data_IF_157939362650
#
_entry.id   IF_157939362650
#
_cell.length_a   1.000
_cell.length_b   1.000
_cell.length_c   1.000
_cell.angle_alpha   90.00
_cell.angle_beta   90.00
_cell.angle_gamma   90.00
#
_symmetry.space_group_name_H-M   'P 1'
#
loop_
_entity.id
_entity.type
_entity.pdbx_description
1 polymer ?
#
# COMPACT_ATOMS: atom_id res chain seq x y z
N UNK A 1 -165.39 1.71 -78.15
CA UNK A 1 -164.61 1.30 -79.22
C UNK A 1 -163.33 1.53 -78.94
N UNK A 2 -162.24 0.89 -78.11
CA UNK A 2 -160.82 0.25 -78.82
C UNK A 2 -159.41 1.54 -77.80
N UNK A 3 -159.15 1.71 -76.77
CA UNK A 3 -157.85 0.47 -75.99
C UNK A 3 -156.93 0.67 -77.21
N UNK A 4 -156.19 1.33 -76.36
CA UNK A 4 -154.53 0.66 -76.42
C UNK A 4 -153.28 2.09 -76.30
N UNK A 5 -153.00 2.35 -75.13
CA UNK A 5 -151.63 2.61 -74.74
C UNK A 5 -151.22 3.13 -73.40
N UNK A 6 -151.20 1.55 -73.07
CA UNK A 6 -150.74 1.10 -71.52
C UNK A 6 -149.70 0.02 -71.60
N UNK A 7 -147.93 0.95 -71.98
CA UNK A 7 -146.79 -0.18 -72.07
C UNK A 7 -145.83 0.52 -71.84
N UNK A 8 -146.01 1.72 -71.70
CA UNK A 8 -144.75 2.83 -72.06
C UNK A 8 -144.34 3.31 -70.46
N UNK A 9 -144.78 3.01 -69.41
CA UNK A 9 -144.71 3.45 -68.40
C UNK A 9 -143.93 2.65 -66.89
N UNK A 10 -144.12 1.46 -67.17
CA UNK A 10 -143.42 0.54 -66.36
C UNK A 10 -141.57 0.06 -66.34
N UNK A 11 -141.48 0.71 -67.59
CA UNK A 11 -139.81 0.29 -67.91
C UNK A 11 -138.98 1.18 -67.57
N UNK A 12 -139.90 2.49 -67.10
CA UNK A 12 -138.89 3.31 -66.41
C UNK A 12 -139.20 3.59 -64.78
N UNK A 13 -139.69 3.40 -64.34
CA UNK A 13 -139.98 2.80 -63.22
C UNK A 13 -138.87 2.37 -62.50
N UNK A 14 -138.50 0.92 -62.75
CA UNK A 14 -137.47 -0.34 -62.57
C UNK A 14 -136.22 0.50 -63.15
N UNK A 15 -135.91 1.76 -63.71
CA UNK A 15 -134.55 1.64 -63.57
C UNK A 15 -134.38 2.68 -62.54
N UNK A 16 -135.13 3.48 -62.07
CA UNK A 16 -134.85 4.60 -61.20
C UNK A 16 -134.82 3.62 -59.43
N UNK A 17 -135.58 2.41 -59.45
CA UNK A 17 -135.21 2.02 -58.01
C UNK A 17 -133.68 1.12 -58.26
N UNK A 18 -133.52 0.62 -59.15
CA UNK A 18 -131.53 0.45 -58.90
C UNK A 18 -130.60 1.42 -58.79
N UNK A 19 -131.49 2.60 -59.60
CA UNK A 19 -130.73 3.63 -59.33
C UNK A 19 -130.65 4.09 -57.88
N UNK A 20 -131.85 4.42 -57.59
CA UNK A 20 -131.83 4.66 -56.23
C UNK A 20 -131.11 3.91 -54.86
N UNK A 21 -131.52 2.12 -55.18
CA UNK A 21 -130.31 1.28 -54.20
C UNK A 21 -128.82 1.23 -54.15
N UNK A 22 -128.48 1.43 -55.61
CA UNK A 22 -126.98 1.76 -55.76
C UNK A 22 -126.50 2.98 -55.27
N UNK A 23 -127.43 3.89 -55.19
CA UNK A 23 -126.81 5.46 -54.53
C UNK A 23 -126.74 5.46 -53.18
N UNK A 24 -127.78 4.67 -52.36
CA UNK A 24 -127.69 4.13 -51.10
C UNK A 24 -126.63 2.96 -50.46
N UNK A 25 -126.31 2.19 -51.42
CA UNK A 25 -125.35 1.26 -51.21
C UNK A 25 -123.82 2.13 -51.16
N UNK A 26 -123.38 2.49 -53.12
CA UNK A 26 -122.53 3.49 -52.92
C UNK A 26 -122.52 4.88 -51.41
N UNK A 27 -123.67 5.27 -51.33
CA UNK A 27 -123.16 6.17 -50.12
C UNK A 27 -122.82 5.37 -48.97
N UNK A 28 -123.30 4.41 -48.38
CA UNK A 28 -122.83 2.88 -47.15
C UNK A 28 -121.18 2.86 -47.60
N UNK A 29 -120.64 2.24 -48.68
CA UNK A 29 -119.25 2.04 -49.14
C UNK A 29 -118.51 3.47 -49.06
N UNK A 30 -118.83 4.42 -49.28
CA UNK A 30 -118.21 5.67 -49.61
C UNK A 30 -117.53 6.00 -48.26
N UNK A 31 -118.72 5.80 -47.15
CA UNK A 31 -119.11 6.32 -45.55
C UNK A 31 -117.95 5.54 -45.01
N UNK A 32 -118.08 3.73 -45.15
CA UNK A 32 -117.28 3.11 -44.68
C UNK A 32 -115.57 2.94 -45.50
N UNK A 33 -115.10 3.84 -46.87
CA UNK A 33 -114.26 4.37 -47.05
C UNK A 33 -113.33 5.00 -46.19
N UNK A 34 -114.55 6.12 -46.15
CA UNK A 34 -113.80 7.16 -45.47
C UNK A 34 -113.42 7.16 -43.80
N UNK A 35 -114.53 6.09 -43.30
CA UNK A 35 -114.26 5.26 -41.71
C UNK A 35 -112.91 4.60 -42.17
N UNK A 36 -112.92 3.46 -42.80
CA UNK A 36 -111.63 3.02 -42.58
C UNK A 36 -110.19 3.88 -43.17
N UNK A 37 -110.30 4.93 -43.86
CA UNK A 37 -109.33 5.90 -44.10
C UNK A 37 -109.08 6.60 -42.94
N UNK A 38 -110.08 7.19 -42.45
CA UNK A 38 -109.63 7.85 -41.04
C UNK A 38 -108.95 7.25 -39.70
N UNK A 39 -109.29 5.76 -39.92
CA UNK A 39 -108.88 4.58 -39.19
C UNK A 39 -107.63 4.24 -39.73
N UNK A 40 -107.15 4.35 -40.44
CA UNK A 40 -105.46 3.88 -40.82
C UNK A 40 -104.90 5.35 -40.89
N UNK A 41 -105.51 6.52 -41.05
CA UNK A 41 -104.89 7.48 -40.93
C UNK A 41 -104.39 7.87 -39.06
N UNK A 42 -105.17 7.13 -38.21
CA UNK A 42 -105.28 7.17 -37.17
C UNK A 42 -104.53 6.18 -36.43
N UNK A 43 -104.33 5.39 -36.92
CA UNK A 43 -103.25 3.61 -36.84
C UNK A 43 -102.05 4.50 -37.35
N UNK A 44 -101.72 5.35 -38.58
CA UNK A 44 -100.43 5.79 -38.97
C UNK A 44 -100.06 6.66 -38.48
N UNK A 45 -100.80 7.55 -37.83
CA UNK A 45 -100.36 8.44 -36.40
C UNK A 45 -100.10 8.31 -35.44
N UNK A 46 -100.76 7.14 -35.02
CA UNK A 46 -100.24 6.18 -33.87
C UNK A 46 -98.79 5.56 -33.71
N UNK A 47 -98.19 4.91 -35.01
CA UNK A 47 -96.98 4.25 -35.45
C UNK A 47 -95.86 5.63 -34.96
N UNK A 48 -96.98 6.61 -35.68
CA UNK A 48 -95.47 7.62 -36.12
C UNK A 48 -95.36 8.83 -33.95
N UNK A 49 -96.13 8.50 -33.95
CA UNK A 49 -96.43 8.52 -32.01
C UNK A 49 -95.11 8.06 -31.67
N UNK A 50 -95.33 6.68 -31.59
CA UNK A 50 -94.47 5.44 -31.33
C UNK A 50 -93.09 5.34 -31.58
N UNK A 51 -92.73 5.85 -33.05
CA UNK A 51 -91.68 5.82 -33.61
C UNK A 51 -91.25 7.09 -33.20
N UNK A 52 -91.96 8.24 -32.81
CA UNK A 52 -90.83 9.34 -32.29
C UNK A 52 -90.99 9.39 -30.69
N UNK A 53 -91.35 8.87 -29.94
CA UNK A 53 -91.23 8.38 -28.88
C UNK A 53 -90.10 7.60 -28.11
N UNK A 54 -89.67 6.75 -29.29
CA UNK A 54 -88.93 5.72 -29.40
C UNK A 54 -87.61 6.33 -30.00
N UNK A 55 -87.73 7.26 -30.70
CA UNK A 55 -86.33 8.04 -31.29
C UNK A 55 -86.17 9.38 -30.19
N UNK A 56 -87.07 9.60 -29.05
CA UNK A 56 -86.96 10.33 -28.09
C UNK A 56 -86.00 9.52 -26.85
N UNK A 57 -86.16 8.53 -26.73
CA UNK A 57 -85.81 7.47 -25.88
C UNK A 57 -84.20 7.18 -26.27
N UNK A 58 -83.99 7.29 -27.49
CA UNK A 58 -82.68 6.94 -28.12
C UNK A 58 -81.98 7.63 -27.54
N UNK A 59 -82.49 9.44 -28.05
CA UNK A 59 -81.57 10.31 -28.07
C UNK A 59 -81.30 10.60 -26.52
N UNK A 60 -82.38 10.55 -25.66
CA UNK A 60 -81.85 10.74 -24.20
C UNK A 60 -80.59 9.23 -23.87
N UNK A 61 -80.86 7.92 -24.11
CA UNK A 61 -79.92 7.22 -24.07
C UNK A 61 -78.56 7.73 -24.83
N UNK A 62 -78.76 8.35 -25.57
CA UNK A 62 -76.95 9.16 -26.57
C UNK A 62 -76.62 10.32 -25.56
N UNK A 63 -77.69 11.12 -25.17
CA UNK A 63 -77.22 12.34 -24.35
C UNK A 63 -76.37 11.68 -22.67
N UNK A 64 -77.42 9.93 -22.28
CA UNK A 64 -76.07 9.86 -20.89
C UNK A 64 -75.17 9.20 -21.13
N UNK A 65 -75.18 8.43 -22.47
CA UNK A 65 -73.74 8.00 -23.09
C UNK A 65 -72.86 8.68 -22.79
N UNK A 66 -73.30 9.95 -24.01
CA UNK A 66 -71.90 10.77 -23.94
C UNK A 66 -71.74 11.68 -22.57
N UNK A 67 -72.50 11.96 -21.56
CA UNK A 67 -72.48 11.63 -19.95
C UNK A 67 -71.57 11.40 -19.42
N UNK A 68 -72.07 10.04 -19.69
CA UNK A 68 -70.56 9.25 -19.10
C UNK A 68 -69.39 9.38 -19.70
N UNK A 69 -69.07 9.51 -21.21
CA UNK A 69 -67.83 9.83 -21.56
C UNK A 69 -66.73 10.85 -21.15
N UNK A 70 -68.01 12.09 -21.05
CA UNK A 70 -67.14 13.37 -20.03
C UNK A 70 -66.46 12.81 -18.68
N UNK A 71 -67.30 12.06 -18.18
CA UNK A 71 -66.81 11.66 -16.67
C UNK A 71 -65.74 10.74 -16.90
N UNK A 72 -66.11 10.26 -17.56
CA UNK A 72 -64.36 9.25 -18.38
C UNK A 72 -63.37 9.68 -18.93
N UNK A 73 -63.70 11.30 -19.36
CA UNK A 73 -63.02 12.02 -19.96
C UNK A 73 -62.17 13.08 -18.77
N UNK A 74 -62.71 13.51 -17.57
CA UNK A 74 -62.68 13.88 -16.79
C UNK A 74 -61.36 12.60 -15.67
N UNK A 75 -61.80 11.77 -15.16
CA UNK A 75 -61.13 10.76 -14.35
C UNK A 75 -59.45 10.57 -15.41
N UNK A 76 -59.56 10.80 -16.63
CA UNK A 76 -58.27 10.77 -17.66
C UNK A 76 -57.34 12.01 -17.39
N UNK A 77 -58.06 12.96 -17.39
CA UNK A 77 -57.29 14.75 -17.24
C UNK A 77 -56.68 14.49 -15.90
N UNK A 78 -57.83 14.15 -14.38
CA UNK A 78 -57.37 14.36 -13.21
C UNK A 78 -55.96 13.23 -13.21
N UNK A 79 -56.21 11.89 -13.90
CA UNK A 79 -55.18 11.07 -13.19
C UNK A 79 -53.76 11.69 -14.64
N UNK A 80 -54.22 12.30 -15.61
CA UNK A 80 -52.54 13.03 -16.53
C UNK A 80 -52.15 14.32 -15.75
N UNK A 81 -53.03 14.84 -14.71
CA UNK A 81 -51.81 16.10 -13.76
C UNK A 81 -51.63 15.55 -12.88
N UNK A 82 -52.33 14.22 -12.53
CA UNK A 82 -51.41 13.66 -11.13
C UNK A 82 -49.77 13.51 -11.71
N UNK A 83 -50.08 12.28 -12.72
CA UNK A 83 -49.12 11.87 -13.59
C UNK A 83 -47.91 13.27 -14.04
N UNK A 84 -48.29 14.38 -14.42
CA UNK A 84 -47.65 15.94 -14.76
C UNK A 84 -46.51 15.88 -13.22
N UNK A 85 -47.59 16.15 -12.34
CA UNK A 85 -47.47 16.65 -11.09
C UNK A 85 -46.15 15.62 -10.99
N UNK A 86 -46.04 14.43 -11.03
CA UNK A 86 -45.28 13.03 -10.34
C UNK A 86 -43.83 13.38 -10.97
N UNK A 87 -44.09 13.41 -12.30
CA UNK A 87 -43.01 13.71 -13.47
C UNK A 87 -42.09 14.47 -13.01
N UNK A 88 -42.38 16.28 -12.47
CA UNK A 88 -42.08 17.37 -12.13
C UNK A 88 -41.48 16.83 -10.79
N UNK A 89 -41.92 16.42 -10.03
CA UNK A 89 -41.52 16.09 -8.52
C UNK A 89 -40.05 15.19 -8.58
N UNK A 90 -39.87 14.62 -9.93
CA UNK A 90 -38.97 13.27 -10.57
C UNK A 90 -37.93 14.42 -10.89
N UNK A 91 -38.62 15.20 -11.56
CA UNK A 91 -37.42 16.30 -12.60
C UNK A 91 -36.57 17.59 -11.30
N UNK A 92 -37.35 17.68 -10.72
CA UNK A 92 -37.10 18.75 -8.93
C UNK A 92 -36.16 17.36 -8.17
N UNK A 93 -36.62 16.03 -8.33
CA UNK A 93 -35.07 15.39 -7.65
C UNK A 93 -34.06 15.25 -7.91
N UNK A 94 -34.06 14.91 -9.37
CA UNK A 94 -32.97 14.95 -10.21
C UNK A 94 -32.29 15.79 -10.33
N UNK A 95 -32.66 16.58 -10.44
CA UNK A 95 -31.91 18.37 -10.30
C UNK A 95 -31.08 18.68 -8.67
N UNK A 96 -31.65 18.21 -7.79
CA UNK A 96 -31.22 18.44 -6.69
C UNK A 96 -30.32 17.66 -6.59
N UNK A 97 -30.35 16.16 -6.99
CA UNK A 97 -29.32 14.88 -7.02
C UNK A 97 -27.67 15.35 -7.67
N UNK A 98 -28.14 15.84 -9.30
CA UNK A 98 -26.65 16.46 -9.41
C UNK A 98 -26.28 17.79 -9.03
N UNK A 99 -27.13 18.57 -8.46
CA UNK A 99 -26.40 19.60 -7.68
C UNK A 99 -25.74 19.32 -6.26
N UNK A 100 -25.99 18.44 -6.03
CA UNK A 100 -25.62 17.51 -4.69
C UNK A 100 -23.87 16.77 -5.33
N UNK A 101 -24.25 16.36 -6.69
CA UNK A 101 -23.04 15.63 -7.17
C UNK A 101 -22.08 16.70 -7.86
N UNK A 102 -22.45 17.69 -8.65
CA UNK A 102 -21.73 19.08 -8.68
C UNK A 102 -20.55 19.37 -7.53
N UNK A 103 -21.37 19.75 -6.29
CA UNK A 103 -21.25 20.15 -5.07
C UNK A 103 -19.74 19.71 -4.53
N UNK A 104 -20.31 18.30 -4.89
CA UNK A 104 -18.92 16.39 -4.02
C UNK A 104 -17.90 16.75 -5.17
N UNK A 105 -18.05 17.21 -6.32
CA UNK A 105 -17.07 16.74 -7.40
C UNK A 105 -15.39 17.82 -7.29
N UNK A 106 -16.03 18.81 -6.77
CA UNK A 106 -14.61 19.68 -6.56
C UNK A 106 -13.81 19.59 -5.25
N UNK A 107 -15.03 18.94 -4.23
CA UNK A 107 -14.34 18.32 -2.93
C UNK A 107 -13.27 17.15 -3.73
N UNK A 108 -13.94 16.30 -4.38
CA UNK A 108 -13.41 15.68 -4.91
C UNK A 108 -11.69 15.50 -5.53
N UNK A 109 -11.94 16.64 -6.62
CA UNK A 109 -11.15 17.14 -6.81
C UNK A 109 -10.29 17.44 -6.12
N UNK A 110 -10.15 18.14 -5.13
CA UNK A 110 -9.63 18.67 -4.46
C UNK A 110 -8.51 18.11 -3.61
N UNK A 111 -9.65 16.68 -3.10
CA UNK A 111 -8.45 16.11 -2.58
C UNK A 111 -7.80 15.34 -3.29
N UNK A 112 -8.24 14.67 -4.81
CA UNK A 112 -7.56 14.54 -5.50
C UNK A 112 -5.87 15.09 -6.11
N UNK A 113 -6.23 16.10 -5.90
CA UNK A 113 -4.99 17.35 -6.30
C UNK A 113 -3.90 17.41 -5.08
N UNK A 114 -5.00 17.77 -3.43
CA UNK A 114 -3.99 17.65 -2.38
C UNK A 114 -3.68 15.97 -2.37
N UNK A 115 -3.93 15.09 -2.40
CA UNK A 115 -3.43 13.89 -2.23
C UNK A 115 -2.37 13.37 -3.32
N UNK A 116 -2.61 14.11 -4.81
CA UNK A 116 -1.61 13.83 -5.50
C UNK A 116 -0.51 14.86 -5.48
N UNK A 117 -0.07 16.47 -4.83
CA UNK A 117 0.89 17.23 -4.28
C UNK A 117 1.32 16.49 -3.37
N UNK A 118 0.47 15.81 -1.99
CA UNK A 118 1.13 15.15 -1.29
C UNK A 118 2.01 14.16 -1.39
N UNK A 119 1.54 13.03 -2.56
CA UNK A 119 2.14 11.95 -3.10
C UNK A 119 2.88 12.54 -3.95
N UNK A 120 2.86 13.99 -4.78
CA UNK A 120 4.43 14.39 -5.60
C UNK A 120 5.05 14.96 -4.32
N UNK A 121 5.13 15.37 -3.23
CA UNK A 121 5.82 15.62 -2.19
C UNK A 121 7.08 15.01 -1.49
N UNK A 122 5.84 13.66 -1.03
CA UNK A 122 6.40 12.41 -0.63
C UNK A 122 7.15 11.63 -2.09
N UNK A 123 6.70 11.66 -3.26
CA UNK A 123 7.46 10.86 -3.82
C UNK A 123 9.06 11.77 -4.26
N UNK A 124 8.60 13.00 -3.80
CA UNK A 124 9.57 14.04 -4.57
C UNK A 124 10.84 13.94 -3.57
N UNK A 125 10.23 14.32 -1.97
CA UNK A 125 10.74 13.53 -0.91
C UNK A 125 11.94 12.64 -1.36
N UNK A 126 11.09 11.49 -1.41
CA UNK A 126 11.60 9.94 -2.26
C UNK A 126 12.19 10.19 -3.53
N UNK A 127 12.76 11.68 -4.34
CA UNK A 127 12.69 11.08 -5.26
C UNK A 127 14.24 12.46 -5.50
N UNK A 128 14.39 13.28 -4.77
CA UNK A 128 15.46 14.02 -4.26
C UNK A 128 16.23 13.01 -2.81
N UNK A 129 15.51 12.22 -2.12
CA UNK A 129 16.13 11.45 -1.82
C UNK A 129 15.39 9.98 -2.08
N UNK A 130 15.88 9.63 -3.35
CA UNK A 130 15.50 8.01 -3.97
C UNK A 130 15.83 7.27 -2.91
N UNK A 131 15.19 5.67 -3.08
CA UNK A 131 15.45 5.12 -1.82
C UNK A 131 16.68 4.63 -2.45
N UNK A 132 17.45 4.97 -3.34
CA UNK A 132 19.22 4.67 -3.97
C UNK A 132 20.10 5.16 -2.60
N UNK A 133 19.52 6.97 -2.08
CA UNK A 133 20.57 7.32 -1.51
C UNK A 133 20.49 6.38 0.35
N UNK A 134 19.27 6.38 0.64
CA UNK A 134 19.32 5.43 1.80
C UNK A 134 19.83 4.53 1.55
N UNK A 135 19.55 4.16 0.53
CA UNK A 135 20.09 1.95 0.41
C UNK A 135 21.29 2.64 -0.10
N UNK A 136 21.42 3.47 -0.59
CA UNK A 136 23.38 3.59 -1.00
C UNK A 136 23.81 3.48 0.25
N UNK A 137 23.43 4.12 1.40
CA UNK A 137 24.00 4.54 3.08
C UNK A 137 23.93 3.07 3.19
N UNK A 138 22.98 2.71 3.44
CA UNK A 138 22.70 0.83 3.78
C UNK A 138 23.98 -0.09 3.47
N UNK A 139 23.93 0.22 2.03
CA UNK A 139 25.50 -0.44 1.71
C UNK A 139 26.60 -0.10 1.98
N UNK A 140 26.74 1.33 1.73
CA UNK A 140 28.15 1.79 2.27
C UNK A 140 28.45 1.42 3.60
N UNK A 141 27.50 1.23 4.39
CA UNK A 141 27.14 1.31 6.09
C UNK A 141 27.25 -0.87 5.99
N UNK A 142 26.92 -1.29 5.25
CA UNK A 142 27.34 -2.57 5.16
C UNK A 142 28.74 -3.24 5.37
N UNK A 143 29.32 -2.53 3.57
CA UNK A 143 30.62 -2.61 3.56
C UNK A 143 31.55 -2.21 4.38
N UNK A 144 31.25 -0.90 5.54
CA UNK A 144 32.01 -0.43 6.25
C UNK A 144 31.95 -1.16 7.05
N UNK A 145 31.14 -1.93 7.90
CA UNK A 145 30.73 -2.90 9.07
C UNK A 145 32.06 -4.46 8.56
N UNK A 146 31.32 -4.95 7.45
CA UNK A 146 32.31 -5.58 7.24
C UNK A 146 33.95 -5.62 6.88
N UNK A 147 33.96 -4.60 6.09
CA UNK A 147 35.77 -4.28 6.44
C UNK A 147 36.29 -4.40 7.86
N UNK A 148 35.56 -3.94 9.03
CA UNK A 148 35.93 -3.29 10.28
C UNK A 148 36.13 -4.65 11.13
N UNK A 149 35.18 -5.85 10.40
CA UNK A 149 35.31 -7.21 10.79
C UNK A 149 36.24 -8.08 10.66
N UNK A 150 37.18 -7.41 9.68
CA UNK A 150 37.65 -8.33 8.59
C UNK A 150 39.64 -7.71 9.21
N UNK A 151 39.47 -6.15 9.68
CA UNK A 151 40.68 -5.45 10.26
C UNK A 151 40.33 -5.96 11.80
N UNK A 152 39.65 -6.06 12.24
CA UNK A 152 39.59 -7.49 14.13
C UNK A 152 39.83 -8.76 13.31
N UNK A 153 39.55 -9.35 12.42
CA UNK A 153 40.64 -10.24 12.34
C UNK A 153 41.85 -9.96 12.10
N UNK A 154 42.41 -9.27 11.17
CA UNK A 154 43.72 -9.12 10.68
C UNK A 154 44.47 -8.76 11.90
N UNK A 155 44.15 -7.28 13.44
CA UNK A 155 44.47 -7.29 14.01
C UNK A 155 44.86 -8.69 15.09
N UNK A 156 43.70 -9.45 15.26
CA UNK A 156 43.92 -10.61 16.44
C UNK A 156 44.99 -11.57 15.66
N UNK A 157 45.11 -11.81 14.03
CA UNK A 157 45.83 -12.58 13.54
C UNK A 157 47.49 -11.95 14.03
N UNK A 158 47.75 -10.65 13.93
CA UNK A 158 49.03 -10.04 14.56
C UNK A 158 48.90 -10.37 15.11
N UNK A 159 48.51 -10.23 16.45
CA UNK A 159 48.33 -10.25 18.00
C UNK A 159 49.16 -12.03 18.52
N UNK A 160 48.20 -12.72 17.46
CA UNK A 160 48.88 -14.25 17.96
C UNK A 160 50.33 -14.73 17.32
N UNK A 161 50.43 -14.09 16.20
CA UNK A 161 51.87 -13.84 15.34
C UNK A 161 52.78 -13.27 16.59
N UNK A 162 52.51 -11.70 17.07
CA UNK A 162 53.69 -11.51 18.29
C UNK A 162 53.59 -12.46 19.06
N UNK A 163 52.34 -13.07 19.64
CA UNK A 163 52.45 -13.58 21.26
C UNK A 163 53.12 -15.06 20.72
N UNK A 164 53.81 -15.61 19.36
CA UNK A 164 54.14 -16.97 18.99
C UNK A 164 55.95 -16.74 19.11
N UNK A 165 56.23 -15.19 17.99
CA UNK A 165 56.98 -14.80 17.87
C UNK A 165 58.15 -14.20 19.72
N UNK A 166 57.44 -14.11 20.30
CA UNK A 166 57.49 -13.72 21.73
C UNK A 166 58.42 -14.39 22.68
N UNK A 167 57.57 -15.90 22.51
CA UNK A 167 57.81 -16.71 23.36
C UNK A 167 59.31 -17.22 22.87
N UNK A 168 59.85 -17.12 21.56
CA UNK A 168 61.65 -17.39 21.51
C UNK A 168 62.18 -16.91 22.00
N UNK A 169 62.10 -15.44 22.27
CA UNK A 169 62.69 -14.27 22.24
C UNK A 169 63.43 -14.29 24.03
N UNK A 170 61.75 -14.31 24.93
CA UNK A 170 61.44 -15.02 26.18
C UNK A 170 62.40 -16.14 26.34
N UNK A 171 62.89 -16.99 25.48
CA UNK A 171 63.90 -18.17 25.78
C UNK A 171 64.66 -18.08 25.67
N UNK A 172 65.40 -16.92 24.80
CA UNK A 172 66.64 -16.43 24.31
C UNK A 172 67.08 -15.77 25.94
N UNK A 173 66.28 -14.96 26.52
CA UNK A 173 66.65 -14.09 27.40
C UNK A 173 66.97 -14.99 28.69
N UNK A 174 66.09 -16.05 28.89
CA UNK A 174 66.07 -16.72 30.06
C UNK A 174 67.77 -18.18 29.99
N UNK A 175 67.86 -17.78 28.12
CA UNK A 175 69.23 -18.59 28.28
C UNK A 175 70.46 -18.16 28.38
N UNK A 176 70.25 -17.01 28.10
CA UNK A 176 71.41 -15.50 28.42
C UNK A 176 71.87 -15.13 29.82
N UNK A 177 70.45 -15.75 30.68
CA UNK A 177 70.81 -15.15 32.26
C UNK A 177 71.62 -16.19 32.59
N UNK A 178 71.02 -17.97 32.27
CA UNK A 178 71.75 -18.98 32.64
C UNK A 178 73.57 -18.71 31.95
N UNK A 179 73.44 -18.71 31.01
CA UNK A 179 74.79 -18.09 30.46
C UNK A 179 75.79 -17.46 31.28
N UNK A 180 75.11 -15.80 31.50
CA UNK A 180 75.89 -15.16 32.47
C UNK A 180 76.40 -15.54 33.90
N UNK A 181 75.52 -16.73 34.66
CA UNK A 181 75.37 -17.17 35.61
C UNK A 181 76.57 -18.17 35.95
N UNK A 182 76.39 -18.90 34.37
CA UNK A 182 77.69 -19.43 34.40
C UNK A 182 78.92 -19.51 34.12
N UNK A 183 78.98 -17.83 33.44
CA UNK A 183 80.34 -17.45 33.24
C UNK A 183 80.82 -16.66 34.34
N UNK A 184 79.77 -16.08 34.98
CA UNK A 184 80.27 -15.05 36.25
C UNK A 184 81.19 -16.49 37.48
N UNK A 185 80.53 -17.57 37.37
CA UNK A 185 80.75 -18.47 38.47
C UNK A 185 82.16 -19.52 38.48
N UNK A 186 82.17 -19.55 36.76
CA UNK A 186 83.87 -19.71 36.33
C UNK A 186 85.06 -18.61 36.31
N UNK A 187 84.56 -17.37 36.36
CA UNK A 187 85.77 -16.26 36.42
C UNK A 187 85.47 -16.29 38.39
N UNK A 188 84.70 -16.14 38.88
CA UNK A 188 85.14 -16.06 40.62
C UNK A 188 85.61 -17.35 40.49
N UNK A 189 85.68 -18.90 40.16
CA UNK A 189 86.31 -20.04 40.30
C UNK A 189 88.00 -19.67 40.10
N UNK A 190 88.06 -19.18 39.05
CA UNK A 190 89.35 -18.77 38.37
C UNK A 190 90.19 -17.63 39.23
N UNK A 191 89.50 -16.88 39.49
CA UNK A 191 90.16 -15.43 40.71
C UNK A 191 90.86 -15.86 41.53
N UNK A 192 90.26 -17.03 42.75
CA UNK A 192 91.10 -17.60 43.73
C UNK A 192 92.50 -18.28 43.61
N UNK A 193 92.21 -19.19 42.63
CA UNK A 193 93.48 -19.98 41.98
C UNK A 193 94.61 -19.15 41.79
N UNK A 194 94.30 -17.98 40.53
CA UNK A 194 95.13 -17.17 40.32
C UNK A 194 95.79 -16.41 41.88
N UNK A 195 94.91 -15.36 42.11
CA UNK A 195 95.94 -15.08 43.51
C UNK A 195 96.66 -16.17 44.01
N UNK A 196 96.29 -17.17 44.47
CA UNK A 196 97.04 -18.17 45.29
C UNK A 196 98.39 -18.49 44.71
N UNK A 197 98.00 -18.53 43.14
CA UNK A 197 99.51 -18.55 42.24
C UNK A 197 100.48 -17.76 42.45
N UNK A 198 99.89 -15.99 42.71
CA UNK A 198 100.43 -15.15 42.42
C UNK A 198 101.74 -15.35 44.18
N UNK A 199 100.64 -15.39 44.80
CA UNK A 199 101.47 -15.42 46.33
C UNK A 199 102.19 -16.75 46.58
N UNK A 200 102.17 -17.86 45.69
CA UNK A 200 103.52 -18.64 45.64
C UNK A 200 104.40 -18.67 44.70
N UNK A 201 104.04 -17.88 43.77
CA UNK A 201 105.14 -17.32 42.74
C UNK A 201 106.14 -16.54 43.50
N UNK A 202 105.73 -15.43 44.30
CA UNK A 202 106.28 -14.38 45.32
C UNK A 202 106.74 -14.87 46.38
N UNK A 203 106.52 -16.39 46.76
CA UNK A 203 107.21 -16.69 48.10
C UNK A 203 108.15 -17.47 47.52
N UNK A 204 107.91 -18.39 46.52
CA UNK A 204 109.23 -18.57 45.45
C UNK A 204 110.45 -17.65 44.98
N UNK A 205 109.71 -17.01 44.82
CA UNK A 205 111.03 -15.74 44.40
C UNK A 205 111.37 -15.27 45.65
N UNK A 206 111.37 -14.82 46.42
CA UNK A 206 112.03 -14.52 47.81
C UNK A 206 113.07 -16.10 48.53
N UNK A 207 112.39 -17.15 48.43
CA UNK A 207 113.00 -18.58 48.83
C UNK A 207 114.09 -18.55 47.84
N UNK A 208 114.14 -18.05 46.45
CA UNK A 208 115.27 -18.20 45.49
C UNK A 208 116.38 -16.90 45.42
N UNK A 209 115.99 -15.93 46.06
CA UNK A 209 116.35 -14.72 46.27
C UNK A 209 117.56 -15.03 47.18
N UNK A 210 116.75 -15.33 48.54
CA UNK A 210 117.45 -15.89 49.49
C UNK A 210 118.55 -17.34 49.53
N UNK A 211 118.28 -18.10 48.80
CA UNK A 211 118.94 -19.41 48.57
C UNK A 211 120.59 -18.54 47.43
N UNK A 212 120.26 -17.62 46.23
CA UNK A 212 121.18 -16.96 46.20
C UNK A 212 122.26 -16.03 46.46
N UNK A 213 121.34 -15.23 47.57
CA UNK A 213 122.40 -14.29 48.81
C UNK A 213 123.21 -14.92 49.64
N UNK A 214 122.87 -16.82 50.23
CA UNK A 214 123.37 -17.66 50.71
C UNK A 214 124.80 -18.18 50.05
N UNK A 215 124.63 -18.52 48.85
CA UNK A 215 125.61 -18.75 47.84
C UNK A 215 126.57 -17.88 47.79
N UNK A 216 126.43 -16.65 47.55
CA UNK A 216 126.90 -15.81 47.59
C UNK A 216 127.59 -15.31 48.91
N UNK A 217 127.63 -14.84 50.09
CA UNK A 217 127.98 -15.43 51.27
C UNK A 217 129.07 -16.35 50.93
N UNK A 218 128.59 -17.62 51.28
CA UNK A 218 129.64 -18.78 51.02
C UNK A 218 130.96 -18.71 50.06
N UNK A 219 130.32 -18.70 48.74
CA UNK A 219 131.43 -18.43 47.84
C UNK A 219 132.54 -17.24 48.25
N UNK A 220 132.30 -15.96 48.93
CA UNK A 220 133.29 -14.99 49.52
C UNK A 220 134.10 -15.83 50.87
N UNK A 221 133.14 -16.73 51.46
CA UNK A 221 134.21 -16.95 52.48
C UNK A 221 135.27 -18.46 52.14
N UNK A 222 134.96 -18.84 50.58
CA UNK A 222 135.48 -20.03 50.14
C UNK A 222 136.95 -18.78 49.70
N UNK A 223 136.78 -17.95 49.10
CA UNK A 223 137.79 -16.92 48.62
C UNK A 223 138.78 -15.98 49.87
N UNK A 224 138.34 -16.55 51.00
CA UNK A 224 139.19 -15.90 52.23
C UNK A 224 139.84 -16.83 52.99
N UNK A 225 139.50 -17.96 52.49
CA UNK A 225 140.56 -19.18 53.65
C UNK A 225 141.75 -19.33 53.68
N UNK A 226 143.06 -19.20 54.31
CA UNK A 226 144.47 -19.42 53.87
C UNK A 226 144.59 -20.23 54.94
N UNK A 227 144.26 -21.45 54.40
CA UNK A 227 145.06 -22.73 55.42
C UNK A 227 143.97 -23.98 55.99
N UNK A 228 143.87 -24.72 55.25
CA UNK A 228 143.81 -25.84 56.22
C UNK A 228 143.22 -27.21 54.87
N UNK A 229 144.15 -28.08 54.11
CA UNK A 229 143.47 -29.11 52.97
C UNK A 229 142.47 -29.98 53.35
N UNK A 230 142.39 -29.93 54.68
CA UNK A 230 140.68 -30.64 55.22
C UNK A 230 139.60 -30.19 55.48
N UNK A 231 139.66 -28.84 55.47
CA UNK A 231 138.42 -27.78 55.64
C UNK A 231 137.74 -27.59 53.94
N UNK A 232 138.73 -27.31 53.00
CA UNK A 232 138.41 -27.04 52.04
C UNK A 232 137.49 -28.03 51.24
N UNK A 233 137.81 -29.16 51.62
CA UNK A 233 137.45 -30.72 50.63
C UNK A 233 135.52 -30.32 51.17
N UNK A 234 135.55 -30.00 52.52
CA UNK A 234 134.26 -29.58 53.21
C UNK A 234 133.70 -28.70 52.71
N UNK A 235 133.93 -27.52 52.65
CA UNK A 235 133.95 -26.35 51.65
C UNK A 235 133.02 -26.30 50.53
N UNK A 236 134.03 -27.26 49.42
CA UNK A 236 133.86 -27.39 48.05
C UNK A 236 132.43 -28.29 47.90
N UNK A 237 132.13 -29.45 48.69
CA UNK A 237 131.08 -29.73 48.78
C UNK A 237 129.73 -29.18 49.24
N UNK A 238 130.27 -28.05 50.65
CA UNK A 238 128.96 -27.19 50.62
C UNK A 238 128.60 -26.62 50.03
N UNK A 239 129.58 -26.09 49.05
CA UNK A 239 129.54 -25.05 47.91
C UNK A 239 128.62 -25.95 46.80
N UNK A 240 128.84 -27.08 46.59
CA UNK A 240 128.25 -27.33 45.52
C UNK A 240 126.75 -27.82 45.57
N UNK A 241 126.88 -28.20 46.93
CA UNK A 241 125.65 -28.50 47.20
C UNK A 241 124.83 -27.20 47.66
N UNK A 242 124.97 -26.04 47.68
CA UNK A 242 124.16 -24.36 47.41
C UNK A 242 124.22 -24.39 46.48
N UNK A 243 125.32 -24.45 45.36
CA UNK A 243 124.70 -24.22 43.99
C UNK A 243 123.68 -24.82 43.47
N UNK A 244 123.77 -26.07 43.78
CA UNK A 244 122.91 -27.21 43.37
C UNK A 244 121.11 -26.14 43.99
N UNK A 245 121.47 -26.30 45.20
CA UNK A 245 119.77 -25.63 45.75
C UNK A 245 119.36 -24.47 45.59
N UNK A 246 120.50 -23.43 45.23
CA UNK A 246 120.27 -22.22 44.59
C UNK A 246 119.29 -22.27 42.80
N UNK A 247 120.04 -23.18 42.09
CA UNK A 247 119.50 -23.78 40.88
C UNK A 247 117.82 -24.25 40.98
N UNK A 248 118.15 -25.28 41.48
CA UNK A 248 116.72 -25.66 42.24
C UNK A 248 116.00 -24.83 42.75
N UNK A 249 115.96 -24.05 43.40
CA UNK A 249 115.02 -22.88 43.90
C UNK A 249 115.18 -22.16 42.57
N UNK A 250 115.87 -21.46 42.21
CA UNK A 250 115.55 -20.29 40.88
C UNK A 250 114.11 -21.53 39.96
N UNK A 251 114.72 -22.80 39.41
CA UNK A 251 113.97 -23.58 38.45
C UNK A 251 112.39 -23.83 39.11
N UNK A 252 112.32 -23.74 40.12
CA UNK A 252 111.47 -23.70 41.23
C UNK A 252 110.20 -22.51 41.11
N UNK A 253 111.01 -21.57 41.40
CA UNK A 253 110.84 -19.92 40.75
C UNK A 253 110.13 -19.57 39.96
N UNK A 254 110.96 -19.73 38.56
CA UNK A 254 110.46 -20.10 37.18
C UNK A 254 109.09 -20.92 37.14
N UNK A 255 109.26 -21.92 37.27
CA UNK A 255 108.19 -22.61 37.02
C UNK A 255 106.74 -22.18 37.82
N UNK A 256 107.01 -21.52 39.18
CA UNK A 256 105.65 -21.17 39.42
C UNK A 256 104.97 -19.82 38.98
N UNK A 257 106.43 -19.36 38.04
CA UNK A 257 105.74 -18.00 37.64
C UNK A 257 105.19 -18.30 36.25
N UNK A 258 105.59 -19.28 35.37
CA UNK A 258 105.22 -19.80 34.25
C UNK A 258 103.04 -20.57 34.57
N UNK A 259 103.40 -21.37 36.21
CA UNK A 259 101.74 -21.26 36.64
C UNK A 259 100.77 -20.70 36.91
N UNK A 260 101.80 -19.44 37.79
CA UNK A 260 101.15 -17.79 37.89
C UNK A 260 100.32 -17.37 36.16
N UNK A 261 101.36 -17.05 35.00
CA UNK A 261 101.04 -16.41 34.04
C UNK A 261 100.01 -17.36 33.46
N UNK A 262 100.10 -18.55 33.12
CA UNK A 262 98.72 -19.60 33.05
C UNK A 262 97.66 -19.33 34.04
N UNK A 263 97.57 -19.28 34.99
CA UNK A 263 96.82 -18.91 35.65
C UNK A 263 95.70 -17.88 35.78
N UNK A 264 96.84 -16.22 35.88
CA UNK A 264 96.38 -15.27 35.13
C UNK A 264 95.62 -14.97 33.46
N UNK A 265 96.55 -15.74 32.75
CA UNK A 265 95.79 -15.76 31.33
C UNK A 265 94.66 -16.73 31.43
N UNK A 266 93.89 -17.46 32.21
CA UNK A 266 92.84 -18.13 32.39
C UNK A 266 91.92 -16.99 33.30
N UNK A 267 92.11 -17.04 34.20
CA UNK A 267 91.35 -15.67 35.00
C UNK A 267 90.77 -14.52 34.08
N UNK A 268 91.74 -13.92 33.20
CA UNK A 268 91.38 -12.84 32.37
C UNK A 268 90.34 -13.39 31.17
N UNK A 269 90.74 -14.56 30.60
CA UNK A 269 89.56 -15.32 29.82
C UNK A 269 88.47 -15.59 30.33
N UNK A 270 88.17 -16.43 31.52
CA UNK A 270 87.13 -16.51 32.35
C UNK A 270 86.46 -15.15 32.32
N UNK A 271 87.11 -13.90 32.55
CA UNK A 271 86.45 -12.78 33.05
C UNK A 271 85.81 -12.17 31.71
N UNK A 272 86.75 -12.59 30.31
CA UNK A 272 86.43 -11.73 29.62
C UNK A 272 85.14 -12.76 28.58
N UNK A 273 84.95 -13.72 28.80
CA UNK A 273 83.44 -14.18 29.17
C UNK A 273 82.61 -14.13 29.50
N UNK A 274 82.59 -13.83 30.98
CA UNK A 274 81.72 -13.52 32.01
C UNK A 274 81.26 -11.64 31.41
N UNK A 275 81.87 -10.80 30.69
CA UNK A 275 82.05 -9.80 29.62
C UNK A 275 80.98 -10.40 29.16
N UNK A 276 81.50 -11.01 28.15
CA UNK A 276 80.73 -11.00 26.63
C UNK A 276 79.42 -11.70 26.99
N UNK A 277 79.10 -12.52 28.22
CA UNK A 277 77.87 -13.13 28.60
C UNK A 277 76.98 -12.17 28.89
N UNK A 278 77.32 -11.06 30.08
CA UNK A 278 76.69 -9.92 29.98
C UNK A 278 76.28 -8.70 28.70
N UNK A 279 77.24 -8.85 27.90
CA UNK A 279 76.42 -7.96 26.40
C UNK A 279 75.18 -9.20 26.25
N UNK A 280 75.73 -9.93 25.82
CA UNK A 280 74.55 -11.01 25.58
C UNK A 280 72.65 -11.20 26.14
N UNK A 281 73.08 -10.54 27.49
CA UNK A 281 72.18 -10.70 28.64
C UNK A 281 71.38 -9.69 28.08
N UNK A 282 72.11 -8.47 28.38
CA UNK A 282 71.52 -7.29 27.92
C UNK A 282 71.12 -6.81 26.58
N UNK A 283 71.54 -7.96 25.56
CA UNK A 283 70.77 -7.18 24.45
C UNK A 283 69.29 -8.49 24.06
N UNK A 284 69.46 -9.84 24.76
CA UNK A 284 68.53 -10.13 24.99
C UNK A 284 67.42 -10.14 25.93
N UNK A 285 67.23 -9.17 26.93
CA UNK A 285 66.51 -8.22 27.49
C UNK A 285 65.96 -7.08 27.05
N UNK A 286 66.99 -6.92 26.15
CA UNK A 286 66.20 -5.35 25.09
C UNK A 286 64.96 -6.01 24.25
N UNK A 287 65.88 -7.49 23.69
CA UNK A 287 64.67 -7.82 22.65
C UNK A 287 63.75 -7.97 23.21
N UNK A 288 63.62 -8.82 24.52
CA UNK A 288 62.96 -9.32 24.97
C UNK A 288 61.61 -8.26 25.64
N UNK A 289 62.23 -7.24 25.84
CA UNK A 289 61.43 -5.84 26.49
C UNK A 289 60.68 -5.59 25.16
N UNK A 290 61.44 -4.57 23.99
CA UNK A 290 60.88 -4.63 22.71
C UNK A 290 59.82 -5.33 22.29
N UNK A 291 59.80 -7.01 21.92
CA UNK A 291 58.60 -7.98 21.91
C UNK A 291 57.59 -7.40 23.09
N UNK A 292 57.77 -7.61 24.46
CA UNK A 292 56.36 -7.34 25.20
C UNK A 292 55.69 -5.64 25.02
N UNK A 293 56.83 -4.97 24.21
CA UNK A 293 56.00 -3.50 24.09
C UNK A 293 54.98 -3.92 22.71
N UNK A 294 55.12 -5.03 22.07
CA UNK A 294 54.86 -4.67 20.33
C UNK A 294 53.62 -6.18 21.25
N UNK A 295 53.62 -7.09 21.80
CA UNK A 295 52.23 -7.61 22.01
C UNK A 295 51.41 -6.30 22.59
N UNK A 296 51.60 -5.24 24.04
CA UNK A 296 50.99 -4.51 24.10
C UNK A 296 50.34 -3.62 23.06
N UNK A 297 51.11 -3.35 21.95
CA UNK A 297 50.99 -2.48 20.63
C UNK A 297 49.59 -3.35 19.77
N UNK A 298 49.78 -4.42 19.58
CA UNK A 298 48.80 -5.52 19.29
C UNK A 298 47.77 -5.85 20.18
N UNK A 299 47.88 -5.92 21.05
CA UNK A 299 46.54 -6.05 22.16
C UNK A 299 45.48 -4.54 22.00
N UNK A 300 46.22 -3.43 21.91
CA UNK A 300 45.63 -2.48 22.03
C UNK A 300 44.99 -1.82 20.40
N UNK A 301 45.83 -2.18 19.37
CA UNK A 301 45.19 -2.77 17.99
C UNK A 301 44.07 -3.65 17.61
N UNK A 302 44.05 -4.58 18.63
CA UNK A 302 42.86 -5.03 18.30
C UNK A 302 41.51 -5.19 19.00
N UNK A 303 41.68 -3.58 20.60
CA UNK A 303 40.92 -2.92 21.23
C UNK A 303 40.42 -1.85 20.32
N UNK A 304 41.46 -1.22 19.89
CA UNK A 304 40.66 -0.27 18.69
C UNK A 304 40.13 -0.68 17.34
N UNK A 305 40.27 -1.63 16.45
CA UNK A 305 39.45 -2.85 15.94
C UNK A 305 37.69 -2.75 16.40
N UNK A 306 38.01 -3.56 16.95
CA UNK A 306 36.51 -3.82 17.89
C UNK A 306 36.08 -2.83 18.24
N UNK A 307 36.63 -1.62 18.83
CA UNK A 307 35.58 -0.71 18.83
C UNK A 307 35.13 -0.06 17.25
N UNK A 308 35.67 0.01 16.91
CA UNK A 308 35.33 1.21 15.26
C UNK A 308 34.59 -0.15 14.92
N UNK A 309 34.71 -1.75 14.68
CA UNK A 309 33.61 -2.42 14.62
C UNK A 309 31.56 -2.15 15.38
N UNK A 310 31.85 -2.19 16.36
CA UNK A 310 31.09 -2.22 17.45
C UNK A 310 30.53 -0.48 16.91
N UNK A 311 31.35 0.64 16.44
CA UNK A 311 30.76 1.73 15.89
C UNK A 311 29.75 1.93 14.79
N UNK A 312 30.61 1.23 13.67
CA UNK A 312 29.92 0.65 12.45
C UNK A 312 28.89 -0.77 12.49
N UNK A 313 28.65 -0.97 13.28
CA UNK A 313 27.23 -1.87 14.04
C UNK A 313 26.88 -0.94 14.04
N UNK A 314 26.81 0.11 14.80
CA UNK A 314 25.15 0.97 15.20
C UNK A 314 25.33 2.09 14.60
N UNK A 315 26.14 2.42 13.20
CA UNK A 315 25.63 3.20 12.35
C UNK A 315 24.64 2.33 11.16
N UNK A 316 24.94 0.94 11.05
CA UNK A 316 24.30 0.11 10.17
C UNK A 316 22.98 0.21 10.65
N UNK A 317 22.68 -0.57 11.83
CA UNK A 317 21.88 -0.37 12.39
C UNK A 317 20.85 1.45 12.20
N UNK A 318 21.57 2.25 12.26
CA UNK A 318 20.74 3.55 12.14
C UNK A 318 20.30 3.11 10.37
N UNK A 319 21.43 3.19 9.80
CA UNK A 319 20.91 3.16 8.16
C UNK A 319 19.83 2.17 8.10
N UNK A 320 19.94 1.02 8.24
CA UNK A 320 18.42 -0.06 8.46
C UNK A 320 17.53 0.85 8.43
N UNK A 321 17.27 1.50 9.88
CA UNK A 321 16.35 1.99 10.59
C UNK A 321 15.63 2.77 9.57
N UNK A 322 16.53 4.03 9.00
CA UNK A 322 16.39 5.00 8.13
C UNK A 322 15.74 4.46 6.44
N UNK A 323 16.14 3.74 6.36
CA UNK A 323 15.43 2.89 5.16
C UNK A 323 14.50 2.44 4.98
N UNK A 324 13.99 1.55 6.16
CA UNK A 324 12.79 1.54 6.68
C UNK A 324 11.49 2.36 6.88
N UNK A 325 11.70 3.14 7.49
CA UNK A 325 10.84 4.19 7.26
C UNK A 325 10.65 5.31 6.35
N UNK A 326 11.58 5.28 5.41
CA UNK A 326 11.28 5.74 3.71
C UNK A 326 10.66 5.02 2.91
N UNK A 327 10.91 3.48 3.02
CA UNK A 327 10.04 2.39 2.43
C UNK A 327 8.74 2.46 2.93
N UNK A 328 8.41 2.76 3.72
CA UNK A 328 7.23 3.05 4.70
C UNK A 328 6.70 4.15 4.29
N UNK A 329 7.06 4.95 4.06
CA UNK A 329 6.37 6.43 3.88
C UNK A 329 6.19 6.35 2.11
N UNK A 330 7.03 5.69 1.30
CA UNK A 330 6.73 5.32 -0.09
C UNK A 330 4.90 4.73 -0.32
N UNK A 331 5.01 3.77 0.53
CA UNK A 331 3.87 2.57 0.34
C UNK A 331 2.58 3.46 0.98
N UNK A 332 2.56 4.01 2.36
CA UNK A 332 1.43 4.82 2.29
C UNK A 332 1.17 5.91 1.44
N UNK A 333 2.05 6.75 0.85
CA UNK A 333 1.95 7.80 -0.54
C UNK A 333 1.10 6.83 -1.70
N UNK A 334 1.76 5.82 -1.60
CA UNK A 334 0.91 5.28 -2.91
C UNK A 334 -0.25 4.69 -2.94
N UNK A 335 -0.57 4.23 -1.93
CA UNK A 335 -1.90 3.81 -1.13
C UNK A 335 -2.93 5.39 -1.25
N UNK A 336 -2.43 6.10 -0.73
CA UNK A 336 -3.82 7.02 -0.23
C UNK A 336 -3.52 7.84 -1.75
N UNK A 337 -2.45 7.71 -2.69
CA UNK A 337 -2.85 8.03 -4.18
C UNK A 337 -4.03 7.02 -4.58
N UNK A 338 -3.63 5.93 -4.66
CA UNK A 338 -4.83 4.75 -5.24
C UNK A 338 -6.22 5.29 -4.43
N UNK A 339 -6.56 5.49 -3.06
CA UNK A 339 -7.78 5.69 -2.49
C UNK A 339 -8.13 7.15 -3.42
N UNK A 340 -7.25 7.81 -2.86
CA UNK A 340 -7.98 9.40 -4.05
C UNK A 340 -8.44 9.42 -5.20
N UNK A 341 -7.46 8.60 -6.59
CA UNK A 341 -7.77 8.21 -7.79
C UNK A 341 -9.47 7.63 -7.98
N UNK A 342 -9.49 6.68 -6.63
CA UNK A 342 -10.86 5.71 -6.73
C UNK A 342 -11.97 6.65 -6.23
N UNK A 343 -11.97 7.70 -4.99
CA UNK A 343 -12.85 8.14 -4.91
C UNK A 343 -13.21 9.13 -6.04
N UNK A 344 -12.26 9.70 -7.02
CA UNK A 344 -12.51 10.48 -8.10
C UNK A 344 -13.59 10.02 -9.13
N UNK A 345 -13.57 8.86 -9.27
CA UNK A 345 -13.75 7.92 -10.19
C UNK A 345 -15.38 7.49 -9.84
N UNK A 346 -15.61 7.43 -8.49
CA UNK A 346 -16.79 7.32 -8.00
C UNK A 346 -17.59 8.65 -8.05
N UNK A 347 -16.52 9.68 -7.97
CA UNK A 347 -17.61 11.14 -7.88
C UNK A 347 -18.50 11.26 -9.63
N UNK A 348 -17.32 10.97 -9.95
CA UNK A 348 -17.64 11.10 -12.57
C UNK A 348 -19.07 10.24 -12.36
N UNK A 349 -18.61 8.68 -11.87
CA UNK A 349 -19.89 7.93 -11.71
C UNK A 349 -21.13 8.34 -11.47
N UNK A 350 -21.03 9.16 -10.42
CA UNK A 350 -22.05 9.55 -9.60
C UNK A 350 -22.64 10.86 -10.18
N UNK A 351 -22.04 11.53 -10.88
CA UNK A 351 -22.72 12.46 -11.46
C UNK A 351 -22.95 12.09 -13.36
N UNK A 352 -22.35 10.98 -13.66
CA UNK A 352 -23.18 10.60 -15.00
C UNK A 352 -24.32 10.00 -14.65
N UNK A 353 -24.45 9.29 -13.98
CA UNK A 353 -25.62 8.37 -13.10
C UNK A 353 -26.72 9.73 -13.26
N UNK A 354 -26.55 10.32 -12.30
CA UNK A 354 -27.46 11.75 -11.97
C UNK A 354 -27.83 12.22 -13.40
N UNK A 355 -26.56 12.54 -14.36
CA UNK A 355 -27.34 13.03 -15.61
C UNK A 355 -28.22 12.05 -16.34
N UNK A 356 -27.97 11.26 -16.14
CA UNK A 356 -28.97 9.93 -17.32
C UNK A 356 -30.31 10.01 -16.78
N UNK A 357 -30.46 9.74 -14.89
CA UNK A 357 -31.91 10.45 -14.05
C UNK A 357 -32.78 11.59 -14.82
N UNK A 358 -31.82 12.54 -14.75
CA UNK A 358 -32.49 13.86 -15.14
C UNK A 358 -33.14 13.82 -17.22
N UNK A 359 -32.34 13.29 -17.96
CA UNK A 359 -32.60 12.78 -18.91
C UNK A 359 -33.84 12.29 -19.03
N UNK A 360 -33.97 11.28 -18.49
CA UNK A 360 -35.15 10.00 -18.27
C UNK A 360 -36.46 10.63 -17.68
N UNK A 361 -35.84 11.55 -16.53
CA UNK A 361 -37.56 12.77 -16.25
C UNK A 361 -37.78 13.28 -17.00
N UNK A 362 -37.11 14.19 -17.34
CA UNK A 362 -37.69 15.26 -18.64
C UNK A 362 -38.39 14.24 -19.85
N UNK A 363 -37.67 12.90 -20.13
CA UNK A 363 -39.11 12.61 -21.04
C UNK A 363 -39.81 11.95 -20.53
N UNK A 364 -39.97 11.56 -18.98
CA UNK A 364 -41.02 11.09 -19.07
C UNK A 364 -42.25 12.23 -18.65
N UNK A 365 -41.70 13.90 -18.17
CA UNK A 365 -42.23 14.26 -18.17
C UNK A 365 -43.33 15.42 -19.32
N UNK A 366 -42.26 15.13 -20.70
CA UNK A 366 -42.43 14.82 -21.66
C UNK A 366 -43.67 14.83 -22.12
N UNK A 367 -43.88 12.96 -21.89
CA UNK A 367 -44.48 12.46 -22.38
C UNK A 367 -46.02 12.57 -21.87
N UNK A 368 -45.96 12.50 -20.03
CA UNK A 368 -47.30 12.93 -19.27
C UNK A 368 -47.85 14.30 -19.67
N UNK A 369 -46.98 15.30 -19.97
CA UNK A 369 -47.96 16.40 -20.63
C UNK A 369 -48.17 16.04 -22.05
N UNK A 370 -47.93 15.25 -22.91
CA UNK A 370 -48.80 15.16 -24.29
C UNK A 370 -49.68 14.09 -23.89
N UNK A 371 -49.77 13.39 -22.85
CA UNK A 371 -51.00 12.60 -22.74
C UNK A 371 -52.25 13.47 -21.69
N UNK A 372 -51.76 14.46 -20.90
CA UNK A 372 -52.30 16.14 -20.04
C UNK A 372 -53.42 16.59 -21.38
N UNK A 373 -52.45 16.57 -22.53
CA UNK A 373 -52.84 17.48 -23.65
C UNK A 373 -54.17 16.37 -24.55
N UNK A 374 -53.95 15.58 -24.67
CA UNK A 374 -54.61 14.30 -25.21
C UNK A 374 -56.02 14.04 -24.50
N UNK A 375 -55.32 14.32 -23.09
CA UNK A 375 -56.96 13.59 -22.27
C UNK A 375 -57.62 15.01 -22.14
N UNK A 376 -57.43 16.56 -22.10
CA UNK A 376 -58.12 17.42 -22.41
C UNK A 376 -58.94 17.90 -23.75
N UNK A 377 -58.38 17.03 -24.63
CA UNK A 377 -58.77 17.31 -25.91
C UNK A 377 -60.33 16.65 -25.67
N UNK A 378 -60.00 15.39 -25.33
CA UNK A 378 -61.29 14.08 -25.26
C UNK A 378 -62.21 14.54 -24.41
N UNK A 379 -61.58 15.24 -23.43
CA UNK A 379 -63.09 16.02 -22.43
C UNK A 379 -63.74 16.99 -23.14
N UNK A 380 -62.81 17.61 -23.76
CA UNK A 380 -63.67 18.73 -24.61
C UNK A 380 -64.43 18.25 -25.97
N UNK A 381 -64.12 16.84 -26.21
CA UNK A 381 -65.02 16.20 -27.87
C UNK A 381 -65.74 15.70 -26.90
N UNK A 382 -65.84 15.57 -25.68
CA UNK A 382 -66.79 14.49 -24.95
C UNK A 382 -68.36 15.67 -24.68
N UNK A 383 -67.72 17.02 -24.42
CA UNK A 383 -68.64 18.05 -23.96
C UNK A 383 -69.36 18.80 -25.37
N UNK A 384 -69.05 18.40 -26.43
CA UNK A 384 -69.06 19.14 -27.41
C UNK A 384 -70.39 17.94 -27.88
N UNK A 385 -70.12 16.62 -27.67
CA UNK A 385 -71.12 15.06 -27.85
C UNK A 385 -71.91 15.58 -27.14
N UNK A 386 -71.98 15.61 -25.54
CA UNK A 386 -73.18 16.31 -24.91
C UNK A 386 -73.83 17.17 -25.44
N UNK A 387 -73.70 18.24 -26.20
CA UNK A 387 -74.68 19.44 -26.29
C UNK A 387 -75.08 18.95 -27.29
N UNK A 388 -74.10 18.21 -28.51
CA UNK A 388 -75.01 17.78 -29.36
C UNK A 388 -76.08 16.71 -29.27
N UNK A 389 -76.17 16.00 -28.67
CA UNK A 389 -77.30 14.81 -27.84
C UNK A 389 -78.05 15.58 -27.05
N UNK A 390 -78.03 16.81 -26.71
CA UNK A 390 -79.36 16.82 -25.87
C UNK A 390 -79.91 18.23 -27.05
N UNK A 391 -79.53 18.86 -27.48
CA UNK A 391 -80.11 19.42 -28.37
C UNK A 391 -80.73 18.38 -29.78
N UNK A 392 -80.44 17.06 -29.48
CA UNK A 392 -80.80 16.14 -30.41
C UNK A 392 -82.13 15.30 -29.41
N UNK A 393 -81.95 15.72 -28.18
CA UNK A 393 -83.05 15.35 -27.11
C UNK A 393 -84.23 16.17 -27.63
N UNK A 394 -83.77 17.48 -27.20
CA UNK A 394 -84.87 18.39 -27.30
C UNK A 394 -85.61 18.33 -28.49
N UNK A 395 -84.94 18.15 -29.99
CA UNK A 395 -85.62 18.00 -31.12
C UNK A 395 -86.22 17.14 -31.14
N UNK A 396 -86.01 15.99 -30.54
CA UNK A 396 -86.79 14.65 -30.62
C UNK A 396 -88.01 14.57 -29.82
N UNK A 397 -87.70 15.62 -28.45
CA UNK A 397 -88.81 15.47 -27.58
C UNK A 397 -90.38 16.77 -28.11
N UNK A 398 -89.68 17.43 -28.71
CA UNK A 398 -90.82 18.98 -29.68
C UNK A 398 -91.03 17.64 -30.72
N UNK A 399 -90.54 17.07 -31.43
CA UNK A 399 -90.99 16.42 -32.59
C UNK A 399 -92.13 15.05 -32.24
N UNK A 400 -92.14 14.16 -31.11
CA UNK A 400 -92.55 13.45 -30.36
C UNK A 400 -94.02 14.29 -29.81
N UNK A 401 -93.43 15.55 -28.78
CA UNK A 401 -94.73 16.14 -28.84
C UNK A 401 -96.00 16.81 -29.55
N UNK A 402 -95.51 17.22 -30.75
CA UNK A 402 -96.38 17.16 -31.78
C UNK A 402 -96.77 16.54 -32.80
N UNK A 403 -96.15 14.77 -32.70
CA UNK A 403 -96.66 13.86 -33.56
C UNK A 403 -97.52 13.03 -32.26
N UNK A 404 -97.24 13.66 -31.08
CA UNK A 404 -98.54 13.04 -29.95
C UNK A 404 -99.81 13.79 -30.08
N UNK A 405 -99.41 15.24 -30.37
CA UNK A 405 -100.87 15.99 -30.72
C UNK A 405 -102.01 16.02 -31.71
N UNK A 406 -101.02 15.27 -32.87
CA UNK A 406 -101.41 14.87 -34.17
C UNK A 406 -102.53 13.50 -33.93
N UNK A 407 -102.04 12.83 -33.41
CA UNK A 407 -102.21 11.78 -33.19
C UNK A 407 -103.45 11.37 -32.20
N UNK A 408 -103.92 12.29 -31.18
CA UNK A 408 -104.70 12.40 -30.19
C UNK A 408 -105.70 13.72 -31.25
N UNK A 409 -105.41 14.43 -32.03
CA UNK A 409 -106.36 15.40 -33.01
C UNK A 409 -107.29 13.97 -34.12
N UNK A 410 -106.65 13.54 -34.70
CA UNK A 410 -106.86 12.01 -35.73
C UNK A 410 -107.57 11.30 -34.66
N UNK A 411 -107.51 10.62 -33.63
CA UNK A 411 -108.43 9.66 -33.05
C UNK A 411 -109.20 10.68 -32.26
N UNK A 412 -109.25 11.69 -32.19
CA UNK A 412 -110.44 12.61 -32.16
C UNK A 412 -111.57 12.33 -33.00
N UNK A 413 -110.69 12.81 -34.32
CA UNK A 413 -111.62 12.89 -35.67
C UNK A 413 -112.18 11.53 -35.66
N UNK A 414 -111.54 10.40 -35.95
CA UNK A 414 -111.96 9.23 -36.00
C UNK A 414 -112.63 8.78 -35.55
N UNK A 415 -112.94 9.16 -34.30
CA UNK A 415 -114.07 8.95 -32.74
C UNK A 415 -115.45 10.04 -33.35
N UNK A 416 -114.75 10.56 -33.41
CA UNK A 416 -116.27 11.58 -34.41
C UNK A 416 -116.86 11.07 -35.42
N UNK A 417 -115.97 10.73 -36.55
CA UNK A 417 -116.34 9.97 -37.58
C UNK A 417 -116.62 8.80 -37.82
N UNK A 418 -116.44 8.21 -36.20
CA UNK A 418 -117.49 7.06 -36.46
C UNK A 418 -118.75 7.21 -35.24
N UNK A 419 -118.93 8.12 -33.98
CA UNK A 419 -120.22 8.77 -33.84
C UNK A 419 -121.40 9.27 -35.02
N UNK A 420 -120.33 10.21 -35.90
CA UNK A 420 -121.37 10.31 -37.04
C UNK A 420 -122.34 9.05 -37.83
N UNK A 421 -121.38 7.97 -38.14
CA UNK A 421 -121.43 6.74 -38.84
C UNK A 421 -122.27 5.77 -38.18
N UNK A 422 -122.53 5.90 -36.74
CA UNK A 422 -123.39 5.14 -35.91
C UNK A 422 -124.52 5.92 -35.51
N UNK A 423 -124.91 7.00 -35.42
CA UNK A 423 -125.89 7.77 -35.10
C UNK A 423 -126.88 7.90 -36.63
N UNK A 424 -126.09 7.80 -37.75
CA UNK A 424 -126.70 8.00 -38.89
C UNK A 424 -127.18 6.06 -39.70
N UNK A 425 -127.16 4.69 -38.95
CA UNK A 425 -127.36 3.79 -38.78
C UNK A 425 -128.59 3.96 -38.13
#
# INVERSE_FOLDING_TARGET
MEMKKIAGFIALALIVLIAVWGVVDKNSRDRQAVFEAAKNEAESAQVAAQTAVQTQADAVARAEAAGAAVETAQQRVATSEAAVKAAQEAVAAAEEAVSAAEAALPEAETQVETTAQATQVARDAVQEESLDAPMETLEGAKAAYAKAQDDVTAAQSALDAAEAEGQDELAQEAVAEREMSSAVATAEASAGPAHNARNVAEQAEENAAAAEEKLAELESQVGSSDGAETQAAIDETLLDQTRTAAETARDAARATQEALEAAEAKAQSDQAQADAAQQRLNAASEAAQGFKDAIAAAQAAVTDAEAAAEQRRAELAQAQSEYDTAATLVSEAETAAGEASNTQAQAEAALQTAREAIETAQSSLQQAQAELNAAQQAETDARADVETAQTQASNAQEEAAEATEQAAARQTAADEAKGRYEALQ
#
